data_IF_378044354477
#
_entry.id   IF_378044354477
#
_cell.length_a   1.000
_cell.length_b   1.000
_cell.length_c   1.000
_cell.angle_alpha   90.00
_cell.angle_beta   90.00
_cell.angle_gamma   90.00
#
_symmetry.space_group_name_H-M   'P 1'
#
loop_
_entity.id
_entity.type
_entity.pdbx_description
1 polymer ?
#
# COMPACT_ATOMS: atom_id res chain seq x y z
N UNK A 1 -28.50 -9.95 40.89
CA UNK A 1 -27.36 -10.32 39.55
C UNK A 1 -26.76 -8.96 38.64
N UNK A 2 -28.07 -8.50 37.80
CA UNK A 2 -27.59 -7.89 36.17
C UNK A 2 -26.92 -6.57 36.89
N UNK A 3 -27.12 -6.12 37.45
CA UNK A 3 -26.28 -4.33 38.13
C UNK A 3 -24.83 -4.66 38.39
N UNK A 4 -24.32 -5.86 38.83
CA UNK A 4 -23.26 -6.26 39.11
C UNK A 4 -21.93 -6.31 37.80
N UNK A 5 -23.04 -7.27 36.79
CA UNK A 5 -22.33 -7.66 36.04
C UNK A 5 -22.15 -6.53 34.79
N UNK A 6 -23.26 -5.69 34.64
CA UNK A 6 -23.25 -4.33 33.77
C UNK A 6 -22.02 -3.47 34.43
N UNK A 7 -21.83 -3.47 35.46
CA UNK A 7 -20.50 -2.41 35.86
C UNK A 7 -19.19 -3.20 35.55
N UNK A 8 -19.17 -4.25 35.84
CA UNK A 8 -17.83 -5.08 35.33
C UNK A 8 -17.12 -5.05 34.07
N UNK A 9 -18.81 -5.16 32.96
CA UNK A 9 -18.44 -5.47 31.50
C UNK A 9 -18.06 -3.21 31.34
N UNK A 10 -19.10 -2.57 31.82
CA UNK A 10 -18.59 -1.15 31.38
C UNK A 10 -16.58 -0.76 31.98
N UNK A 11 -16.44 -1.29 33.05
CA UNK A 11 -15.24 -1.36 33.37
C UNK A 11 -14.19 -1.49 32.47
N UNK A 12 -14.39 -3.17 32.28
CA UNK A 12 -13.32 -3.84 31.18
C UNK A 12 -13.38 -2.99 30.10
N UNK A 13 -14.58 -2.51 29.37
CA UNK A 13 -14.53 -2.05 28.02
C UNK A 13 -13.88 -0.06 28.09
N UNK A 14 -13.99 0.64 29.16
CA UNK A 14 -13.30 1.50 29.33
C UNK A 14 -11.88 1.67 29.42
N UNK A 15 -11.11 0.20 30.09
CA UNK A 15 -9.98 0.44 30.11
C UNK A 15 -9.43 -0.32 29.03
N UNK A 16 -10.21 -1.53 28.54
CA UNK A 16 -9.84 -1.60 26.62
C UNK A 16 -9.83 -0.43 26.11
N UNK A 17 -10.50 0.98 25.69
CA UNK A 17 -10.67 2.03 25.34
C UNK A 17 -9.61 2.65 25.37
N UNK A 18 -9.20 2.84 26.66
CA UNK A 18 -8.08 3.73 27.26
C UNK A 18 -6.85 3.55 26.94
N UNK A 19 -6.67 1.52 27.19
CA UNK A 19 -5.26 1.13 26.47
C UNK A 19 -5.66 1.74 25.04
N UNK A 20 -6.30 1.69 24.14
CA UNK A 20 -6.43 1.23 22.31
C UNK A 20 -5.99 2.98 22.65
N UNK A 21 -6.40 3.97 23.29
CA UNK A 21 -6.53 5.40 23.08
C UNK A 21 -4.70 5.73 23.15
N UNK A 22 -3.99 5.24 24.12
CA UNK A 22 -2.78 5.35 24.41
C UNK A 22 -1.82 4.53 23.76
N UNK A 23 -2.55 3.29 22.89
CA UNK A 23 -1.35 3.25 21.97
C UNK A 23 -1.33 3.94 20.62
N UNK A 24 -2.07 4.69 20.48
CA UNK A 24 -2.79 5.41 19.18
C UNK A 24 -1.96 6.62 19.32
N UNK A 25 -1.94 7.24 20.50
CA UNK A 25 -1.16 8.50 20.86
C UNK A 25 0.17 8.11 21.01
N UNK A 26 0.69 6.70 21.09
CA UNK A 26 2.02 6.47 21.18
C UNK A 26 2.59 6.55 19.84
N UNK A 27 1.97 5.70 19.14
CA UNK A 27 2.32 5.74 17.73
C UNK A 27 1.80 7.19 16.75
N UNK A 28 1.50 8.10 17.28
CA UNK A 28 1.32 9.34 16.54
C UNK A 28 2.55 9.90 16.87
N UNK A 29 3.24 9.99 18.45
CA UNK A 29 3.90 10.62 18.81
C UNK A 29 5.65 10.02 18.51
N UNK A 30 5.34 8.99 18.61
CA UNK A 30 6.98 8.02 18.37
C UNK A 30 7.19 6.72 17.53
N UNK A 31 5.78 7.01 16.42
CA UNK A 31 6.09 6.32 15.06
C UNK A 31 7.01 6.81 14.27
N UNK A 32 7.05 5.67 13.27
CA UNK A 32 8.41 5.69 12.11
C UNK A 32 8.73 7.49 11.89
N UNK A 33 9.74 8.09 11.63
CA UNK A 33 9.71 9.39 10.47
C UNK A 33 9.69 8.66 8.84
N UNK A 34 9.61 9.45 7.87
CA UNK A 34 9.37 9.11 6.49
C UNK A 34 10.06 8.34 5.86
N UNK A 35 11.24 8.52 5.99
CA UNK A 35 12.48 6.74 5.58
C UNK A 35 11.55 5.55 6.19
N UNK A 36 11.82 5.77 7.91
CA UNK A 36 11.36 4.60 8.16
C UNK A 36 9.53 3.90 7.71
N UNK A 37 9.02 4.68 7.59
CA UNK A 37 7.46 4.69 6.84
C UNK A 37 7.44 4.18 5.28
N UNK A 38 8.39 4.47 4.19
CA UNK A 38 8.64 4.59 3.32
C UNK A 38 9.40 3.05 3.24
N UNK A 39 10.19 2.44 4.25
CA UNK A 39 10.51 1.09 4.52
C UNK A 39 9.78 -0.10 4.57
N UNK A 40 8.81 0.25 5.89
CA UNK A 40 7.68 -0.58 6.06
C UNK A 40 6.87 -0.85 4.97
N UNK A 41 6.27 0.42 3.93
CA UNK A 41 5.38 0.19 3.59
C UNK A 41 6.04 -0.74 1.88
N UNK A 42 7.17 -0.30 1.56
CA UNK A 42 8.24 -1.43 1.06
C UNK A 42 7.90 -3.14 1.61
N UNK A 43 8.15 -2.80 2.07
CA UNK A 43 8.41 -4.32 3.04
C UNK A 43 6.81 -5.18 3.25
N UNK A 44 5.85 -4.30 3.33
CA UNK A 44 4.04 -4.66 3.40
C UNK A 44 4.09 -4.77 1.82
N UNK A 45 4.15 -3.67 0.92
CA UNK A 45 4.13 -4.03 -0.75
C UNK A 45 4.53 -5.45 -0.83
N UNK A 46 5.74 -5.72 -1.05
CA UNK A 46 6.77 -7.10 -1.50
C UNK A 46 6.25 -8.08 -0.30
N UNK A 47 6.06 -8.53 0.85
CA UNK A 47 5.27 -9.41 1.09
C UNK A 47 4.11 -9.41 0.53
N UNK A 48 3.11 -8.30 0.27
CA UNK A 48 1.83 -8.37 -0.18
C UNK A 48 1.92 -9.04 -1.45
N UNK A 49 3.00 -8.56 -2.67
CA UNK A 49 2.85 -9.19 -3.78
C UNK A 49 3.34 -10.70 -4.01
N UNK A 50 4.49 -11.07 -2.71
CA UNK A 50 4.60 -12.43 -2.66
C UNK A 50 3.59 -13.43 -2.17
N UNK A 51 2.39 -12.86 -1.40
CA UNK A 51 1.35 -13.70 -0.49
C UNK A 51 0.51 -14.00 -2.00
N UNK A 52 0.45 -12.52 -2.56
CA UNK A 52 -0.56 -12.36 -3.85
C UNK A 52 0.01 -13.40 -5.29
N UNK A 53 1.23 -13.69 -5.36
CA UNK A 53 1.89 -14.62 -6.01
C UNK A 53 1.48 -16.13 -5.95
N UNK A 54 1.36 -16.21 -4.82
CA UNK A 54 1.90 -17.54 -3.69
C UNK A 54 0.21 -18.28 -3.44
N UNK A 55 -1.02 -17.77 -3.38
CA UNK A 55 -1.97 -17.76 -3.10
C UNK A 55 -2.95 -17.68 -4.11
N UNK A 56 -2.55 -16.62 -5.28
CA UNK A 56 -3.86 -16.03 -6.02
C UNK A 56 -3.40 -16.62 -7.45
N UNK A 57 -2.03 -17.10 -7.18
CA UNK A 57 -2.03 -17.39 -8.76
C UNK A 57 -1.60 -16.41 -9.71
N UNK A 58 -1.36 -15.27 -9.36
CA UNK A 58 -1.51 -13.87 -9.73
C UNK A 58 -0.10 -13.78 -10.61
N UNK A 59 0.27 -13.16 -12.10
CA UNK A 59 1.23 -13.57 -12.81
C UNK A 59 2.03 -12.48 -12.06
N UNK A 60 3.13 -13.06 -12.92
CA UNK A 60 4.56 -12.18 -12.44
C UNK A 60 4.35 -10.97 -13.67
N UNK A 61 4.16 -9.58 -12.88
CA UNK A 61 4.25 -8.77 -13.05
C UNK A 61 5.73 -8.32 -13.95
N UNK A 62 5.40 -7.14 -14.92
CA UNK A 62 6.61 -6.41 -15.76
C UNK A 62 7.76 -5.84 -15.03
N UNK A 63 8.63 -5.48 -15.03
CA UNK A 63 9.50 -5.01 -14.31
C UNK A 63 8.96 -3.53 -13.84
N UNK A 64 8.64 -2.52 -14.81
CA UNK A 64 8.06 -1.22 -14.71
C UNK A 64 6.44 -1.55 -13.97
N UNK A 65 5.80 -2.37 -14.11
CA UNK A 65 4.38 -2.93 -13.28
C UNK A 65 4.97 -2.98 -11.85
N UNK A 66 6.06 -3.71 -11.60
CA UNK A 66 6.57 -4.62 -10.64
C UNK A 66 7.15 -2.95 -9.30
N UNK A 67 7.83 -2.19 -10.26
CA UNK A 67 8.82 -1.69 -9.50
C UNK A 67 8.24 0.25 -9.42
N UNK A 68 7.34 0.62 -10.44
CA UNK A 68 6.27 1.68 -10.64
C UNK A 68 5.16 1.24 -10.51
N UNK A 69 4.37 0.80 -10.89
CA UNK A 69 2.68 0.99 -11.17
C UNK A 69 2.19 0.74 -9.39
N UNK A 70 2.76 -0.98 -8.76
CA UNK A 70 2.03 -1.62 -7.80
C UNK A 70 2.58 -0.31 -6.66
N UNK A 71 3.92 0.10 -6.20
CA UNK A 71 4.50 1.00 -5.24
C UNK A 71 3.38 2.79 -5.69
N UNK A 72 3.02 3.12 -6.63
CA UNK A 72 2.18 4.10 -6.59
C UNK A 72 0.86 4.05 -6.31
N UNK A 73 -0.25 2.20 -6.67
CA UNK A 73 -0.87 1.80 -6.37
C UNK A 73 -1.39 1.98 -4.76
N UNK A 74 -0.12 1.46 -4.16
CA UNK A 74 0.23 1.44 -2.40
C UNK A 74 0.40 3.12 -2.03
N UNK A 75 1.35 3.94 -2.56
CA UNK A 75 1.62 5.41 -1.95
C UNK A 75 0.01 6.12 -2.34
N UNK A 76 -0.50 5.95 -3.57
CA UNK A 76 -1.36 7.01 -3.70
C UNK A 76 -2.72 6.80 -2.50
N UNK A 77 -3.25 5.54 -2.21
CA UNK A 77 -4.31 5.15 -1.29
C UNK A 77 -4.23 5.53 -0.30
N UNK A 78 -2.18 5.60 0.21
CA UNK A 78 -1.84 5.60 1.51
C UNK A 78 -2.16 7.18 2.28
N UNK A 79 -1.68 7.82 1.04
CA UNK A 79 -1.51 9.53 1.36
C UNK A 79 -2.78 10.25 1.38
N UNK A 80 -4.08 9.75 0.14
CA UNK A 80 -5.29 9.68 0.37
C UNK A 80 -6.03 9.49 1.69
N UNK A 81 -5.99 8.64 2.00
CA UNK A 81 -6.47 8.15 3.30
C UNK A 81 -6.01 8.99 4.43
N UNK A 82 -4.58 9.02 4.45
CA UNK A 82 -3.69 10.16 6.01
C UNK A 82 -4.84 11.18 5.56
N UNK A 83 -4.69 11.62 4.07
CA UNK A 83 -5.39 13.65 4.11
C UNK A 83 -6.88 13.17 4.73
N UNK A 84 -7.93 12.40 4.05
CA UNK A 84 -8.86 11.98 4.48
C UNK A 84 -9.14 11.70 6.23
N UNK A 85 -8.13 10.89 6.75
CA UNK A 85 -8.54 10.85 8.36
C UNK A 85 -7.72 11.93 9.23
N UNK A 86 -6.98 12.62 8.76
CA UNK A 86 -6.54 13.98 9.18
C UNK A 86 -7.60 14.83 9.03
N UNK A 87 -8.22 15.09 8.17
CA UNK A 87 -9.01 16.19 8.12
C UNK A 87 -10.51 16.11 8.99
N UNK A 88 -10.44 14.68 9.17
CA UNK A 88 -11.95 14.09 10.04
C UNK A 88 -11.63 14.18 11.25
N UNK A 89 -10.17 13.91 11.37
CA UNK A 89 -9.71 13.49 13.10
C UNK A 89 -9.23 14.94 13.39
N UNK A 90 -9.12 16.27 12.65
CA UNK A 90 -8.32 17.34 12.98
C UNK A 90 -6.94 17.70 13.74
N UNK A 91 -6.41 16.17 13.02
CA UNK A 91 -4.67 15.77 13.75
C UNK A 91 -3.92 16.26 11.91
N UNK A 92 -2.89 16.31 12.71
CA UNK A 92 -1.80 16.45 12.18
C UNK A 92 -1.56 15.48 10.66
N UNK A 93 -1.49 15.58 9.29
CA UNK A 93 -1.43 14.53 8.71
C UNK A 93 -0.12 13.64 8.61
N UNK A 94 1.10 14.81 9.65
CA UNK A 94 2.12 13.62 10.40
C UNK A 94 1.83 12.26 11.17
N UNK A 95 1.37 12.86 11.97
CA UNK A 95 0.55 11.65 13.52
C UNK A 95 -0.21 10.94 12.63
N UNK A 96 -1.28 11.19 11.88
CA UNK A 96 -2.18 10.42 11.17
C UNK A 96 -1.24 9.12 10.29
N UNK A 97 -0.08 9.63 9.40
CA UNK A 97 1.05 9.34 8.42
C UNK A 97 1.49 8.18 9.44
N UNK A 98 1.95 8.43 10.34
CA UNK A 98 2.87 7.27 11.61
C UNK A 98 1.65 6.30 11.91
N UNK A 99 0.98 6.59 12.62
CA UNK A 99 -0.37 5.71 12.60
C UNK A 99 -0.69 4.54 11.46
N UNK A 100 -0.68 5.19 10.07
CA UNK A 100 -1.40 4.55 9.02
C UNK A 100 -0.22 3.72 8.17
N UNK A 101 0.68 3.76 8.39
CA UNK A 101 1.99 3.04 8.05
C UNK A 101 1.83 1.84 9.10
N UNK A 102 1.60 1.70 10.14
CA UNK A 102 1.09 0.37 11.58
C UNK A 102 -0.03 -0.15 10.68
N UNK A 103 -1.18 0.54 10.68
CA UNK A 103 -2.69 0.08 10.04
C UNK A 103 -2.23 -0.32 8.10
N UNK A 104 -1.17 0.33 7.80
CA UNK A 104 -0.99 -0.63 6.75
C UNK A 104 -0.90 -2.03 6.40
N UNK A 105 -0.22 -2.65 7.75
CA UNK A 105 -0.07 -3.98 7.96
C UNK A 105 -1.49 -4.89 7.81
N UNK A 106 -2.94 -4.25 7.99
CA UNK A 106 -3.79 -4.62 7.81
C UNK A 106 -3.89 -5.01 6.10
N UNK A 107 -3.20 -4.45 4.88
CA UNK A 107 -3.10 -4.71 3.61
C UNK A 107 -2.87 -6.51 3.31
N UNK A 108 -1.87 -6.98 4.31
CA UNK A 108 -1.78 -8.57 4.32
C UNK A 108 -2.43 -9.33 4.57
N UNK A 109 -3.69 -8.93 5.01
CA UNK A 109 -5.20 -9.44 5.72
C UNK A 109 -5.61 -10.13 4.65
N UNK A 110 -6.54 -9.31 3.74
CA UNK A 110 -6.97 -10.42 2.80
C UNK A 110 -6.12 -11.17 2.00
N UNK A 111 -4.95 -11.70 1.72
CA UNK A 111 -4.01 -12.88 0.50
C UNK A 111 -4.04 -13.68 2.30
N UNK A 112 -4.16 -13.24 3.41
CA UNK A 112 -4.16 -14.28 4.24
C UNK A 112 -5.48 -14.90 4.58
N UNK A 113 -6.30 -13.93 4.96
CA UNK A 113 -7.54 -14.43 5.29
C UNK A 113 -8.39 -15.42 4.29
N UNK A 114 -7.69 -15.28 2.83
CA UNK A 114 -8.25 -16.40 1.87
C UNK A 114 -7.75 -17.43 1.62
N UNK A 115 -5.80 -17.50 2.05
CA UNK A 115 -5.43 -18.53 2.18
C UNK A 115 -5.55 -19.00 2.94
N UNK A 116 -6.58 -18.82 4.43
CA UNK A 116 -6.84 -19.08 5.73
C UNK A 116 -8.26 -19.79 4.83
N UNK A 117 -9.21 -19.79 4.82
CA UNK A 117 -10.22 -19.75 4.27
C UNK A 117 -11.01 -20.55 2.95
N UNK A 118 -9.70 -20.69 2.13
CA UNK A 118 -10.09 -21.53 0.87
C UNK A 118 -8.86 -22.62 1.19
N UNK A 119 -8.12 -23.12 2.21
CA UNK A 119 -7.46 -24.25 2.57
C UNK A 119 -8.37 -25.31 1.91
N UNK A 120 -8.23 -25.65 0.68
CA UNK A 120 -9.16 -26.88 0.23
C UNK A 120 -10.02 -26.41 -0.70
N UNK A 121 -10.43 -25.61 -1.11
CA UNK A 121 -11.35 -25.10 -1.90
C UNK A 121 -10.52 -24.78 -3.43
N UNK A 122 -11.14 -24.70 -4.77
CA UNK A 122 -10.50 -24.34 -6.06
C UNK A 122 -10.25 -22.69 -5.98
N UNK A 123 -9.43 -22.73 -6.88
CA UNK A 123 -8.18 -21.76 -6.90
C UNK A 123 -9.20 -20.12 -6.54
N UNK A 124 -8.39 -19.28 -5.63
CA UNK A 124 -8.94 -17.74 -5.73
C UNK A 124 -8.77 -17.45 -6.77
N UNK A 125 -9.62 -16.92 -7.32
CA UNK A 125 -9.68 -16.11 -8.72
C UNK A 125 -8.35 -14.82 -8.13
N UNK A 126 -7.53 -14.45 -8.33
CA UNK A 126 -6.68 -13.30 -9.02
C UNK A 126 -7.72 -12.42 -7.95
N UNK A 127 -6.59 -11.70 -6.77
CA UNK A 127 -6.34 -10.90 -5.82
C UNK A 127 -5.97 -9.40 -6.50
N UNK A 128 -6.76 -8.44 -7.00
CA UNK A 128 -6.41 -7.49 -7.81
C UNK A 128 -7.13 -6.08 -7.94
N UNK A 129 -7.11 -5.47 -8.98
CA UNK A 129 -8.30 -4.91 -9.01
C UNK A 129 -9.92 -5.42 -8.95
N UNK A 130 -10.49 -4.34 -9.44
CA UNK A 130 -12.01 -4.62 -9.87
C UNK A 130 -11.79 -5.24 -11.17
N UNK A 131 -12.49 -5.54 -11.74
CA UNK A 131 -12.57 -6.25 -12.90
C UNK A 131 -14.09 -6.36 -12.78
N UNK A 132 -14.76 -5.07 -13.85
CA UNK A 132 -16.48 -4.37 -14.43
C UNK A 132 -16.54 -4.17 -15.08
N UNK A 133 -17.44 -3.87 -15.96
CA UNK A 133 -18.07 -2.57 -16.92
C UNK A 133 -17.73 -1.15 -15.92
N UNK A 134 -17.31 -0.35 -17.04
CA UNK A 134 -17.55 1.22 -16.23
C UNK A 134 -18.96 1.38 -15.87
N UNK A 135 -20.28 0.83 -16.62
CA UNK A 135 -21.62 0.94 -16.42
C UNK A 135 -22.19 0.34 -15.25
N UNK A 136 -21.42 -0.67 -14.37
CA UNK A 136 -21.67 -1.17 -13.21
C UNK A 136 -21.30 -0.65 -12.00
N UNK A 137 -20.27 0.53 -11.78
CA UNK A 137 -19.39 1.22 -10.82
C UNK A 137 -20.52 1.28 -9.79
N UNK A 138 -21.02 2.01 -10.27
CA UNK A 138 -22.59 2.52 -9.18
C UNK A 138 -23.03 1.26 -8.41
N UNK A 139 -23.64 0.27 -8.94
CA UNK A 139 -24.12 -1.10 -8.52
C UNK A 139 -22.91 -1.76 -7.55
N UNK A 140 -21.99 -1.46 -7.90
CA UNK A 140 -20.90 -2.36 -7.42
C UNK A 140 -20.78 -1.67 -5.87
N UNK A 141 -20.60 -0.49 -6.04
CA UNK A 141 -20.42 0.45 -4.65
C UNK A 141 -21.46 0.52 -3.67
N UNK A 142 -22.67 0.36 -4.16
CA UNK A 142 -23.86 -0.19 -3.08
C UNK A 142 -23.81 -1.49 -2.50
N UNK A 143 -23.31 -2.46 -3.58
CA UNK A 143 -23.27 -3.81 -3.08
C UNK A 143 -22.25 -4.06 -2.43
N UNK A 144 -20.70 -3.43 -2.82
CA UNK A 144 -19.48 -4.41 -2.09
C UNK A 144 -19.74 -4.62 -0.82
N UNK A 145 -20.25 -4.55 0.09
CA UNK A 145 -20.94 -5.62 1.32
C UNK A 145 -21.29 -6.77 1.66
N UNK A 146 -21.91 -7.19 0.17
CA UNK A 146 -23.04 -7.58 0.27
C UNK A 146 -22.54 -9.01 -0.32
N UNK A 147 -21.89 -9.84 0.70
CA UNK A 147 -21.28 -11.26 0.71
C UNK A 147 -21.97 -11.93 0.00
N UNK A 148 -22.98 -11.91 -0.03
CA UNK A 148 -23.91 -12.84 -1.27
C UNK A 148 -23.27 -13.13 -2.67
N UNK A 149 -22.71 -11.87 -3.14
CA UNK A 149 -22.87 -11.62 -3.91
C UNK A 149 -21.61 -11.94 -5.19
N UNK A 150 -20.73 -12.66 -5.85
CA UNK A 150 -19.67 -13.08 -5.94
C UNK A 150 -19.14 -11.23 -7.01
N UNK A 151 -18.06 -10.67 -6.55
CA UNK A 151 -17.98 -9.51 -7.75
C UNK A 151 -16.16 -9.55 -7.85
N UNK A 152 -16.17 -10.05 -9.33
CA UNK A 152 -14.50 -9.82 -10.22
C UNK A 152 -13.49 -9.32 -9.39
N UNK A 153 -12.42 -10.02 -9.38
CA UNK A 153 -11.33 -9.24 -8.58
C UNK A 153 -11.57 -8.90 -7.16
N UNK A 154 -12.49 -9.05 -6.35
CA UNK A 154 -13.09 -8.59 -4.69
C UNK A 154 -12.77 -9.73 -4.14
N UNK A 155 -12.07 -10.29 -3.51
CA UNK A 155 -12.36 -11.75 -2.61
C UNK A 155 -12.75 -11.20 -1.16
N UNK A 156 -13.15 -12.17 -0.64
CA UNK A 156 -14.23 -12.06 1.02
C UNK A 156 -12.75 -11.69 1.97
N UNK A 157 -11.35 -11.65 1.33
CA UNK A 157 -10.08 -10.92 2.56
C UNK A 157 -10.36 -9.72 1.95
N UNK A 158 -10.87 -9.17 0.98
CA UNK A 158 -10.90 -7.80 0.57
C UNK A 158 -11.89 -7.05 1.04
N UNK A 159 -13.12 -7.48 1.17
CA UNK A 159 -14.13 -7.43 2.15
C UNK A 159 -14.35 -6.98 3.18
N UNK A 160 -13.30 -7.95 4.23
CA UNK A 160 -13.17 -7.81 5.17
C UNK A 160 -11.99 -6.53 5.75
N UNK A 161 -11.31 -6.51 5.28
CA UNK A 161 -9.94 -5.61 5.18
C UNK A 161 -10.76 -3.96 5.03
N UNK A 162 -11.41 -4.13 3.80
CA UNK A 162 -12.36 -2.77 4.03
C UNK A 162 -12.92 -2.31 4.93
N UNK A 163 -13.76 -3.60 5.48
CA UNK A 163 -14.82 -3.47 6.70
C UNK A 163 -13.93 -2.96 7.74
N UNK A 164 -12.87 -3.37 8.49
CA UNK A 164 -12.09 -2.98 8.89
C UNK A 164 -11.50 -1.98 8.99
N UNK A 165 -10.62 -1.08 8.26
CA UNK A 165 -10.47 -0.08 7.60
C UNK A 165 -11.64 1.32 8.07
N UNK A 166 -13.15 1.06 7.38
CA UNK A 166 -14.22 1.91 8.20
C UNK A 166 -14.67 1.83 9.76
N UNK A 167 -14.51 1.04 10.01
CA UNK A 167 -14.33 0.75 11.69
C UNK A 167 -13.48 1.30 12.42
N UNK A 168 -12.13 1.17 12.15
CA UNK A 168 -10.63 1.92 12.35
C UNK A 168 -10.80 3.31 12.25
N UNK A 169 -11.19 3.79 11.18
CA UNK A 169 -11.15 4.93 10.40
C UNK A 169 -12.66 5.96 11.49
N UNK A 170 -13.89 4.95 11.71
CA UNK A 170 -14.76 5.75 12.76
C UNK A 170 -14.18 6.18 13.84
N UNK A 171 -13.62 4.57 14.82
CA UNK A 171 -13.25 4.53 16.29
C UNK A 171 -12.08 5.82 16.42
N UNK A 172 -11.35 5.74 15.34
CA UNK A 172 -9.71 6.79 15.34
C UNK A 172 -11.12 8.04 15.42
N UNK A 173 -11.31 8.56 14.68
CA UNK A 173 -12.17 9.68 14.85
C UNK A 173 -12.76 10.62 16.45
N UNK A 174 -13.82 9.20 16.50
CA UNK A 174 -14.43 9.62 17.49
C UNK A 174 -13.48 8.83 19.05
N UNK A 175 -12.36 8.64 18.75
CA UNK A 175 -11.27 9.19 20.08
C UNK A 175 -10.59 10.28 19.74
N UNK A 176 -10.14 11.02 18.50
CA UNK A 176 -10.08 12.56 18.47
C UNK A 176 -10.86 13.55 18.75
N UNK A 177 -12.34 13.02 19.53
CA UNK A 177 -13.24 13.61 20.15
C UNK A 177 -14.25 14.50 19.04
N UNK A 178 -14.15 13.88 18.02
CA UNK A 178 -15.00 13.57 16.59
C UNK A 178 -16.67 13.56 17.53
N UNK A 179 -17.86 13.93 16.95
CA UNK A 179 -19.40 13.38 17.10
C UNK A 179 -19.37 12.29 15.85
N UNK A 180 -20.75 11.85 16.77
CA UNK A 180 -20.74 10.48 16.22
C UNK A 180 -21.05 10.35 14.27
N UNK A 181 -21.86 11.86 13.82
CA UNK A 181 -21.54 12.46 12.47
C UNK A 181 -20.30 12.21 11.85
N UNK A 182 -19.43 12.81 12.49
CA UNK A 182 -18.20 12.91 12.55
C UNK A 182 -17.01 12.12 11.86
N UNK A 183 -17.67 10.94 12.82
CA UNK A 183 -16.85 9.49 12.41
C UNK A 183 -18.01 8.40 11.62
N UNK A 184 -19.29 8.64 11.20
CA UNK A 184 -19.52 8.78 10.41
C UNK A 184 -19.26 8.85 8.54
N UNK A 185 -19.06 10.14 8.70
CA UNK A 185 -18.77 10.84 7.70
C UNK A 185 -17.15 10.25 7.24
N UNK A 186 -16.46 10.21 8.09
CA UNK A 186 -15.20 9.69 8.01
C UNK A 186 -14.92 8.01 7.63
N UNK A 187 -15.74 7.80 7.81
CA UNK A 187 -16.18 6.02 7.73
C UNK A 187 -16.28 6.10 6.04
N UNK A 188 -17.25 6.79 5.86
CA UNK A 188 -18.32 6.80 4.09
C UNK A 188 -16.61 7.20 3.53
N UNK A 189 -16.19 8.39 4.05
CA UNK A 189 -15.19 9.01 3.24
C UNK A 189 -13.83 7.86 2.93
N UNK A 190 -13.83 7.10 3.52
CA UNK A 190 -12.78 6.54 3.79
C UNK A 190 -13.03 4.87 2.57
N UNK A 191 -14.29 4.58 2.67
CA UNK A 191 -15.16 4.05 2.20
C UNK A 191 -14.69 4.12 0.37
N UNK A 192 -15.75 5.38 0.11
CA UNK A 192 -15.37 5.97 -0.89
C UNK A 192 -14.33 6.04 -1.90
N UNK A 193 -13.06 6.79 -1.02
CA UNK A 193 -11.75 6.55 -1.77
C UNK A 193 -10.95 5.07 -1.76
N UNK A 194 -11.30 4.63 -0.83
CA UNK A 194 -10.61 3.17 -1.32
C UNK A 194 -11.18 2.35 -1.83
N UNK A 195 -12.39 2.40 -2.23
CA UNK A 195 -13.18 1.82 -3.43
C UNK A 195 -12.98 2.57 -4.61
N UNK A 196 -12.72 3.55 -4.82
CA UNK A 196 -12.40 4.29 -6.33
C UNK A 196 -11.11 4.55 -6.73
N UNK A 197 -9.63 4.07 -5.83
CA UNK A 197 -8.60 3.05 -5.69
C UNK A 197 -8.46 2.10 -6.39
N UNK A 198 -9.48 0.98 -5.65
CA UNK A 198 -9.50 -0.31 -6.51
C UNK A 198 -10.08 -0.49 -7.37
N UNK A 199 -11.12 0.74 -8.14
CA UNK A 199 -11.83 0.61 -9.42
C UNK A 199 -11.32 1.22 -10.10
N UNK A 200 -9.85 2.14 -9.79
CA UNK A 200 -9.48 3.34 -10.72
C UNK A 200 -8.87 2.37 -12.24
N UNK A 201 -8.68 0.91 -12.50
CA UNK A 201 -8.68 0.53 -13.97
C UNK A 201 -10.15 0.97 -14.94
N UNK A 202 -11.07 0.78 -13.99
CA UNK A 202 -12.30 0.62 -14.42
C UNK A 202 -13.33 2.15 -15.05
N UNK A 203 -12.46 3.15 -13.98
CA UNK A 203 -12.93 4.56 -14.53
C UNK A 203 -11.58 4.90 -15.63
N UNK A 204 -10.66 4.49 -15.39
CA UNK A 204 -9.38 4.83 -16.62
C UNK A 204 -10.00 4.38 -17.85
N UNK A 205 -10.48 3.06 -17.78
CA UNK A 205 -11.41 2.38 -18.90
C UNK A 205 -12.39 3.71 -19.21
N UNK A 206 -13.62 3.67 -18.42
CA UNK A 206 -14.32 4.64 -19.09
C UNK A 206 -14.15 5.53 -19.58
N UNK A 207 -12.96 6.70 -19.14
CA UNK A 207 -12.44 7.50 -20.09
C UNK A 207 -11.63 7.53 -20.80
N UNK A 208 -11.00 6.06 -21.56
CA UNK A 208 -10.37 6.09 -22.43
C UNK A 208 -11.49 5.72 -24.16
N UNK A 209 -13.06 4.90 -23.31
CA UNK A 209 -13.81 4.82 -24.36
C UNK A 209 -13.82 6.01 -24.71
N UNK A 210 -14.35 7.24 -24.85
CA UNK A 210 -14.31 8.63 -24.83
C UNK A 210 -14.23 8.56 -26.58
N UNK A 211 -12.72 8.49 -26.03
CA UNK A 211 -11.73 8.68 -27.36
C UNK A 211 -11.66 7.39 -28.25
N UNK A 212 -11.69 5.75 -27.39
CA UNK A 212 -11.58 4.90 -28.54
C UNK A 212 -12.89 3.91 -27.99
N UNK A 213 -14.07 3.82 -28.88
CA UNK A 213 -15.16 3.62 -28.56
C UNK A 213 -14.76 1.72 -28.88
N UNK A 214 -15.32 0.99 -28.16
CA UNK A 214 -15.30 -0.64 -28.26
C UNK A 214 -13.91 -1.17 -27.42
N UNK A 215 -13.19 -0.31 -26.79
CA UNK A 215 -12.34 -0.94 -25.68
C UNK A 215 -12.52 -1.50 -24.83
N UNK A 216 -12.11 -2.87 -24.64
CA UNK A 216 -12.44 -3.83 -23.33
C UNK A 216 -11.61 -4.00 -22.70
N UNK A 217 -12.29 -4.06 -20.95
CA UNK A 217 -11.07 -4.39 -19.87
C UNK A 217 -9.84 -5.68 -20.21
N UNK A 218 -10.07 -6.67 -21.23
CA UNK A 218 -9.65 -7.57 -21.91
C UNK A 218 -8.39 -6.72 -22.47
N UNK A 219 -8.12 -6.24 -23.38
CA UNK A 219 -7.57 -5.04 -24.53
C UNK A 219 -7.04 -3.95 -23.85
N UNK A 220 -7.89 -3.40 -22.56
CA UNK A 220 -6.85 -2.70 -22.07
C UNK A 220 -5.68 -2.97 -20.65
N UNK A 221 -6.04 -4.49 -20.35
CA UNK A 221 -4.86 -4.57 -19.59
C UNK A 221 -3.98 -5.43 -20.17
N UNK A 222 -4.20 -6.22 -21.39
CA UNK A 222 -3.51 -7.28 -22.12
C UNK A 222 -3.15 -6.43 -23.24
N UNK A 223 -3.51 -5.57 -24.29
CA UNK A 223 -3.14 -5.04 -24.91
C UNK A 223 -2.51 -3.71 -25.29
N UNK A 224 -2.62 -2.88 -24.74
CA UNK A 224 -1.80 -1.80 -24.26
C UNK A 224 -0.84 -1.55 -23.02
N UNK A 225 -0.42 -2.81 -22.67
CA UNK A 225 0.63 -3.25 -21.60
C UNK A 225 0.53 -2.51 -20.10
N UNK A 226 -0.65 -2.36 -19.85
CA UNK A 226 -0.69 -1.99 -18.46
C UNK A 226 -0.42 -2.97 -17.57
N UNK A 227 -0.79 -4.57 -17.82
CA UNK A 227 -0.19 -4.96 -16.67
C UNK A 227 0.28 -6.58 -16.82
N UNK A 228 -0.66 -7.18 -18.54
CA UNK A 228 -0.08 -8.35 -18.26
C UNK A 228 0.93 -8.12 -20.37
N UNK A 229 1.65 -8.68 -20.86
CA UNK A 229 2.34 -9.01 -21.74
C UNK A 229 1.96 -10.63 -22.22
N UNK A 230 1.31 -10.57 -23.62
CA UNK A 230 1.60 -11.63 -24.68
C UNK A 230 2.87 -11.65 -25.39
N UNK A 231 3.21 -10.42 -25.89
CA UNK A 231 4.54 -10.19 -26.79
C UNK A 231 5.49 -9.37 -25.82
N UNK A 232 6.36 -10.25 -25.72
CA UNK A 232 7.51 -9.55 -24.95
C UNK A 232 8.40 -8.16 -25.47
N UNK A 233 8.07 -8.05 -27.11
CA UNK A 233 8.22 -7.08 -28.46
C UNK A 233 7.66 -5.99 -28.70
N UNK A 234 6.77 -5.90 -27.81
CA UNK A 234 5.81 -4.65 -28.38
C UNK A 234 6.40 -3.94 -27.49
N UNK A 235 6.82 -2.72 -27.80
CA UNK A 235 7.35 -1.76 -27.00
C UNK A 235 6.14 -1.28 -25.78
N UNK A 236 6.79 -0.76 -24.56
CA UNK A 236 5.93 -0.68 -23.38
C UNK A 236 5.65 0.76 -23.66
N UNK A 237 4.01 0.45 -23.93
CA UNK A 237 3.56 1.65 -23.63
C UNK A 237 3.11 1.71 -22.09
N UNK A 238 3.52 2.66 -21.47
CA UNK A 238 3.41 2.80 -20.23
C UNK A 238 2.58 3.95 -19.79
N UNK A 239 2.15 4.74 -20.95
CA UNK A 239 1.78 5.96 -20.46
C UNK A 239 0.08 5.51 -19.59
N UNK A 240 -0.89 4.51 -19.77
CA UNK A 240 -1.92 4.34 -19.14
C UNK A 240 -1.74 3.95 -17.51
N UNK A 241 -0.43 3.64 -17.10
CA UNK A 241 0.17 3.43 -15.98
C UNK A 241 0.37 5.13 -15.09
N UNK A 242 0.74 5.68 -15.91
CA UNK A 242 1.26 7.27 -15.55
C UNK A 242 -0.01 8.10 -14.70
N UNK A 243 -0.94 7.11 -14.83
CA UNK A 243 -2.71 7.94 -14.57
C UNK A 243 -2.57 8.23 -12.58
N UNK A 244 -1.55 7.07 -12.11
CA UNK A 244 -1.44 7.38 -10.63
C UNK A 244 -0.53 8.55 -10.40
N UNK A 245 0.77 8.93 -10.73
CA UNK A 245 1.22 10.18 -10.67
C UNK A 245 0.33 11.51 -10.58
N UNK A 246 -0.16 11.95 -11.53
CA UNK A 246 -0.83 13.41 -11.07
C UNK A 246 -2.07 13.11 -10.22
N UNK A 247 -2.70 11.41 -9.85
CA UNK A 247 -3.28 11.61 -8.65
C UNK A 247 -2.75 11.55 -7.36
N UNK A 248 -1.72 11.25 -6.75
CA UNK A 248 -0.12 11.44 -6.32
C UNK A 248 0.07 12.76 -6.02
N UNK A 249 0.39 13.29 -6.84
CA UNK A 249 0.72 14.47 -6.90
C UNK A 249 -0.36 15.48 -6.25
N UNK A 250 -1.20 15.44 -7.06
CA UNK A 250 -2.98 16.13 -6.30
C UNK A 250 -3.10 15.74 -4.70
N UNK A 251 -2.56 14.77 -4.16
CA UNK A 251 -2.53 14.05 -2.68
C UNK A 251 -1.42 15.05 -2.06
N UNK A 252 -0.77 14.77 -2.80
CA UNK A 252 0.73 15.42 -1.84
C UNK A 252 0.63 16.95 -1.53
N UNK A 253 -0.25 17.21 -2.45
CA UNK A 253 -0.86 18.96 -2.57
C UNK A 253 -1.13 19.22 -1.39
N UNK A 254 -2.74 18.45 -1.28
CA UNK A 254 -3.70 18.64 -0.16
C UNK A 254 -2.87 18.35 0.90
N UNK A 255 -2.03 17.42 1.25
CA UNK A 255 -1.36 17.09 2.37
C UNK A 255 -0.24 17.72 2.76
N UNK A 256 0.19 19.08 1.67
CA UNK A 256 1.16 19.79 2.38
C UNK A 256 0.50 20.88 2.41
N UNK A 257 -0.94 20.91 2.15
CA UNK A 257 -1.68 22.27 2.63
C UNK A 257 -2.30 22.28 3.96
N UNK A 258 -2.84 20.95 4.23
CA UNK A 258 -3.39 20.78 5.50
C UNK A 258 -1.88 20.55 6.83
N UNK A 259 -0.55 20.03 6.41
CA UNK A 259 0.40 20.23 7.49
C UNK A 259 0.77 21.43 7.74
N UNK A 260 0.89 22.46 6.72
CA UNK A 260 0.98 24.06 6.52
C UNK A 260 0.13 24.66 7.68
N UNK A 261 -1.07 24.14 7.97
CA UNK A 261 -1.85 24.81 9.00
C UNK A 261 -1.79 23.67 10.12
N UNK A 262 -0.95 22.56 10.41
CA UNK A 262 -0.87 22.32 11.27
C UNK A 262 0.49 23.20 12.40
N UNK A 263 0.19 23.25 13.65
CA UNK A 263 1.22 23.78 14.30
C UNK A 263 2.16 23.14 14.48
N UNK A 264 2.12 21.56 14.41
CA UNK A 264 3.44 20.44 14.15
C UNK A 264 4.42 20.61 13.31
N UNK A 265 5.69 20.79 13.04
CA UNK A 265 6.67 20.37 12.35
C UNK A 265 6.65 19.41 11.29
N UNK A 266 6.20 20.03 10.06
CA UNK A 266 5.88 19.35 9.05
C UNK A 266 6.80 17.47 8.19
N UNK A 267 6.10 16.46 8.26
CA UNK A 267 6.44 15.18 8.28
C UNK A 267 7.57 15.22 6.89
N UNK A 268 7.68 15.69 5.92
CA UNK A 268 8.31 15.78 4.76
C UNK A 268 8.90 16.62 4.72
N UNK A 269 8.79 18.01 5.78
CA UNK A 269 9.94 19.25 6.00
C UNK A 269 11.53 18.81 6.51
N UNK A 270 11.59 17.04 6.76
CA UNK A 270 12.89 16.74 7.19
C UNK A 270 13.38 16.99 8.40
N UNK A 271 12.19 17.77 9.34
CA UNK A 271 12.79 18.38 10.52
C UNK A 271 12.26 17.29 11.83
N UNK A 272 11.70 16.08 11.72
CA UNK A 272 11.64 15.97 12.77
C UNK A 272 12.64 14.46 12.61
N UNK A 273 13.28 14.67 14.26
CA UNK A 273 14.32 13.52 14.54
C UNK A 273 13.85 12.22 14.76
N UNK A 274 14.51 11.44 13.87
CA UNK A 274 14.02 9.92 13.56
C UNK A 274 14.42 9.47 14.64
N UNK A 275 13.57 8.64 15.13
CA UNK A 275 13.54 7.47 16.22
C UNK A 275 14.61 6.55 15.65
N UNK A 276 15.66 6.03 16.06
CA UNK A 276 16.62 5.36 16.08
C UNK A 276 15.91 3.76 15.72
N UNK A 277 15.44 3.75 14.28
CA UNK A 277 14.89 2.27 14.57
C UNK A 277 15.86 1.10 13.72
N UNK A 278 16.47 0.47 14.41
CA UNK A 278 17.39 -0.38 14.02
C UNK A 278 16.72 -1.34 12.94
N UNK A 279 15.39 -1.73 12.08
CA UNK A 279 15.18 -2.34 10.87
C UNK A 279 15.04 -1.62 10.45
N UNK A 280 15.31 -0.43 9.82
CA UNK A 280 14.88 0.02 8.57
C UNK A 280 16.04 -0.12 7.57
N UNK A 281 16.87 -1.61 7.90
CA UNK A 281 18.33 -2.04 7.10
C UNK A 281 17.39 -3.33 6.96
N UNK A 282 17.10 -4.07 8.11
CA UNK A 282 16.40 -5.03 8.12
C UNK A 282 15.11 -5.05 6.77
N UNK A 283 14.20 -4.59 6.83
CA UNK A 283 13.13 -3.55 5.82
C UNK A 283 13.59 -3.55 4.40
N UNK A 284 14.65 -2.84 4.17
CA UNK A 284 14.83 -2.58 3.06
C UNK A 284 15.67 -4.17 2.82
N UNK A 285 16.79 -5.17 3.54
CA UNK A 285 16.81 -6.39 3.34
C UNK A 285 16.18 -7.29 2.67
N UNK A 286 14.93 -7.08 3.58
CA UNK A 286 13.43 -8.28 3.18
C UNK A 286 12.81 -7.80 2.06
N UNK A 287 12.78 -6.62 1.66
CA UNK A 287 12.23 -5.77 0.53
C UNK A 287 13.12 -6.45 -0.59
N UNK A 288 14.40 -6.13 -0.62
CA UNK A 288 15.60 -6.79 -1.79
C UNK A 288 15.37 -8.91 -1.39
N UNK A 289 15.27 -8.99 -0.42
CA UNK A 289 15.00 -10.86 -0.34
C UNK A 289 14.11 -11.26 -0.72
N UNK A 290 12.35 -9.93 -0.70
CA UNK A 290 11.53 -10.86 -1.46
C UNK A 290 11.58 -10.30 -2.82
N UNK A 291 12.29 -9.83 -3.08
CA UNK A 291 12.48 -9.38 -4.51
C UNK A 291 13.53 -10.54 -5.35
N UNK A 292 14.52 -11.01 -4.84
CA UNK A 292 15.07 -12.20 -5.09
C UNK A 292 14.18 -13.19 -5.01
N UNK A 293 13.54 -13.73 -3.97
CA UNK A 293 13.08 -14.90 -4.18
C UNK A 293 11.68 -14.77 -4.89
N UNK A 294 10.71 -13.99 -5.18
CA UNK A 294 9.92 -13.29 -6.17
C UNK A 294 10.91 -14.10 -7.47
N UNK A 295 11.78 -13.70 -7.70
CA UNK A 295 12.64 -13.65 -9.01
C UNK A 295 12.98 -15.05 -9.24
N UNK A 296 13.75 -15.91 -8.18
CA UNK A 296 13.95 -17.39 -8.15
C UNK A 296 12.88 -18.05 -8.54
N UNK A 297 11.62 -18.04 -7.29
CA UNK A 297 10.95 -19.30 -7.33
C UNK A 297 9.57 -18.79 -8.79
N UNK A 298 9.20 -17.60 -9.30
CA UNK A 298 8.96 -17.91 -10.55
C UNK A 298 9.48 -18.52 -11.71
N UNK A 299 10.51 -19.23 -11.40
CA UNK A 299 11.14 -19.51 -12.52
C UNK A 299 11.47 -18.96 -13.90
N UNK A 300 11.37 -17.61 -13.93
CA UNK A 300 11.51 -16.84 -15.20
C UNK A 300 12.33 -17.41 -15.97
N UNK A 301 11.81 -18.19 -17.46
CA UNK A 301 12.55 -19.18 -18.08
C UNK A 301 13.96 -18.33 -18.75
N UNK A 302 14.40 -18.96 -18.31
CA UNK A 302 16.24 -18.41 -18.66
C UNK A 302 16.51 -18.41 -20.32
N UNK A 303 15.23 -18.14 -20.94
CA UNK A 303 15.27 -17.49 -22.13
C UNK A 303 15.85 -15.93 -22.14
N UNK A 304 16.63 -15.23 -23.20
CA UNK A 304 17.70 -14.27 -23.08
C UNK A 304 15.64 -13.06 -22.82
N UNK A 305 15.83 -12.77 -20.99
CA UNK A 305 15.27 -11.04 -20.66
C UNK A 305 15.32 -10.43 -22.30
N UNK A 306 14.86 -10.31 -22.89
CA UNK A 306 14.51 -9.48 -24.17
C UNK A 306 14.14 -8.12 -23.47
N UNK A 307 14.99 -7.55 -23.22
CA UNK A 307 15.97 -6.34 -22.50
C UNK A 307 15.69 -5.06 -23.85
N UNK A 308 14.35 -4.71 -23.77
CA UNK A 308 14.55 -3.62 -24.89
C UNK A 308 13.78 -2.39 -24.63
N UNK A 309 13.37 -2.70 -23.41
CA UNK A 309 13.02 -0.69 -23.25
C UNK A 309 14.06 -0.37 -21.59
N UNK A 310 13.84 1.14 -21.93
CA UNK A 310 14.49 1.49 -20.83
C UNK A 310 14.06 1.78 -19.28
N UNK A 311 12.66 1.26 -19.19
CA UNK A 311 12.07 0.87 -18.04
C UNK A 311 12.29 -0.13 -17.47
N UNK A 312 12.82 -1.15 -18.41
CA UNK A 312 13.32 -2.56 -17.87
C UNK A 312 14.78 -1.89 -17.22
N UNK A 313 15.33 -1.54 -17.80
CA UNK A 313 16.63 -1.15 -17.22
C UNK A 313 16.21 -0.49 -15.91
N UNK A 314 15.83 0.70 -15.71
CA UNK A 314 15.63 1.55 -14.65
C UNK A 314 14.94 1.03 -13.69
N UNK A 315 14.14 0.07 -13.76
CA UNK A 315 13.32 -0.86 -13.05
C UNK A 315 14.19 -2.10 -11.96
N UNK A 316 15.40 -2.69 -13.17
CA UNK A 316 16.02 -3.32 -12.58
C UNK A 316 17.33 -2.64 -11.87
N UNK A 317 17.25 -1.28 -12.07
CA UNK A 317 18.56 -0.74 -11.38
C UNK A 317 17.70 0.07 -10.13
N UNK A 318 16.38 -0.01 -10.32
CA UNK A 318 15.83 0.88 -8.82
C UNK A 318 15.31 0.12 -7.77
N UNK A 319 15.19 -1.35 -7.67
CA UNK A 319 15.46 -1.83 -6.57
C UNK A 319 16.85 -2.15 -5.99
N UNK A 320 18.19 -2.31 -6.50
CA UNK A 320 18.91 -2.26 -5.85
C UNK A 320 19.62 -0.50 -5.29
N UNK A 321 19.08 0.28 -5.77
CA UNK A 321 19.30 1.29 -5.77
C UNK A 321 18.46 1.71 -4.67
N UNK A 322 17.00 1.51 -4.51
CA UNK A 322 16.22 1.86 -3.48
C UNK A 322 16.68 1.34 -2.03
N UNK A 323 17.25 -0.43 -2.39
CA UNK A 323 17.83 -1.20 -1.30
C UNK A 323 18.79 -0.13 -0.63
N UNK A 324 19.74 0.32 -1.31
CA UNK A 324 21.04 0.79 -1.14
C UNK A 324 20.89 2.73 -0.25
N UNK A 325 19.77 3.34 -0.84
CA UNK A 325 19.19 3.90 -0.35
C UNK A 325 18.48 4.21 1.21
N UNK A 326 17.97 3.50 1.00
CA UNK A 326 17.32 2.43 2.20
C UNK A 326 18.36 2.02 3.36
N UNK A 327 19.33 1.33 3.09
CA UNK A 327 20.20 0.98 3.86
C UNK A 327 21.41 1.61 4.13
N UNK A 328 21.53 3.22 3.35
CA UNK A 328 22.47 3.99 3.88
C UNK A 328 21.70 5.16 4.55
N UNK A 329 20.21 5.09 4.27
CA UNK A 329 18.95 5.88 5.72
C UNK A 329 19.31 5.17 6.81
N UNK A 330 19.47 3.78 6.86
CA UNK A 330 19.52 3.28 8.15
C UNK A 330 20.66 3.49 8.93
N UNK A 331 21.99 4.01 8.53
CA UNK A 331 23.30 4.34 9.18
C UNK A 331 22.54 5.32 9.86
N UNK A 332 22.93 5.14 10.98
CA UNK A 332 22.72 6.16 12.17
C UNK A 332 23.59 7.18 11.82
N UNK A 333 23.28 8.48 12.01
CA UNK A 333 24.28 9.96 11.33
C UNK A 333 25.27 10.06 12.56
N UNK A 334 24.68 9.48 13.81
CA UNK A 334 25.75 9.64 15.03
C UNK A 334 26.89 8.41 15.12
N UNK A 335 26.91 7.23 14.37
CA UNK A 335 27.64 6.94 14.32
C UNK A 335 28.80 6.81 13.07
N UNK A 336 28.96 8.21 12.70
CA UNK A 336 29.92 9.00 11.84
C UNK A 336 31.50 9.07 12.50
N UNK A 337 31.48 8.26 13.82
CA UNK A 337 32.64 7.79 14.23
C UNK A 337 33.56 6.67 13.69
N UNK A 338 32.32 5.47 13.21
CA UNK A 338 32.77 4.29 13.10
C UNK A 338 32.59 3.88 11.41
N UNK A 339 33.76 3.77 10.70
CA UNK A 339 33.39 3.44 9.49
C UNK A 339 33.51 2.20 9.12
N UNK A 340 33.31 1.28 10.12
CA UNK A 340 32.66 -0.07 9.89
C UNK A 340 31.32 -0.49 9.25
N UNK A 341 30.52 0.20 9.90
CA UNK A 341 28.84 1.04 9.72
C UNK A 341 29.13 1.07 8.25
N UNK A 342 28.98 2.17 8.12
CA UNK A 342 29.42 2.46 6.80
C UNK A 342 29.87 1.68 5.08
N UNK A 343 30.59 0.56 5.46
CA UNK A 343 31.28 -0.88 4.62
C UNK A 343 30.04 -1.50 4.89
N UNK A 344 29.33 -2.03 5.83
CA UNK A 344 28.69 -3.08 6.05
C UNK A 344 27.14 -2.46 4.95
N UNK A 345 26.89 -1.49 5.73
CA UNK A 345 25.77 -0.67 4.31
C UNK A 345 26.53 -0.87 2.90
N UNK A 346 27.66 -0.35 2.57
CA UNK A 346 28.25 -0.30 0.93
C UNK A 346 28.35 -1.62 0.66
N UNK A 347 28.55 -3.10 1.61
CA UNK A 347 28.77 -4.49 1.13
C UNK A 347 27.31 -4.89 0.74
N UNK A 348 26.02 -4.36 1.61
CA UNK A 348 25.17 -4.91 1.32
C UNK A 348 24.35 -5.03 0.07
N UNK A 349 25.06 -3.49 -0.35
CA UNK A 349 24.22 -2.79 -1.66
C UNK A 349 24.85 -3.06 -2.72
N UNK A 350 26.56 -3.28 -2.61
CA UNK A 350 26.55 -3.92 -3.58
C UNK A 350 26.73 -5.30 -3.97
N UNK A 351 26.38 -6.13 -2.76
CA UNK A 351 25.99 -7.60 -3.08
C UNK A 351 24.11 -7.63 -3.48
N UNK A 352 23.61 -7.12 -3.11
CA UNK A 352 22.16 -6.94 -3.82
C UNK A 352 22.18 -6.38 -5.42
N UNK A 353 23.40 -5.14 -5.33
CA UNK A 353 23.48 -4.97 -7.37
C UNK A 353 23.77 -6.18 -7.78
N UNK A 354 25.12 -6.93 -7.24
CA UNK A 354 25.69 -7.98 -7.61
C UNK A 354 24.87 -9.45 -8.27
N UNK A 355 24.02 -9.17 -7.18
CA UNK A 355 23.24 -10.19 -7.16
C UNK A 355 21.91 -9.89 -8.29
N UNK A 356 21.50 -9.11 -8.44
CA UNK A 356 20.44 -8.55 -9.66
C UNK A 356 21.61 -8.49 -11.04
N UNK A 357 22.42 -8.55 -11.35
CA UNK A 357 23.05 -8.31 -12.98
C UNK A 357 23.42 -9.64 -12.77
N UNK A 358 23.70 -10.53 -11.57
CA UNK A 358 23.57 -11.91 -12.43
C UNK A 358 22.89 -12.95 -12.75
#
# INVERSE_FOLDING_TARGET
MGRAEGEGMRRLLARGIGSVRRLVEAVESEGPGPGGAAAVLAGVIALRTVLEIAVADNPAYSALAGFVQYPLAYLAPFAALTVVLAFWARVSPARVARLMTLAWLLTLGPPLADLLLHAGRAHVRAIGYLHADPSDLGWIFLHFFDFRRSLVGTTLGIRLEALAALLLAAIYVRMKGGSVGRSAAAAVSVYAVSFFFFALPVIALGLYRLRLPGTTMRSFYEGEGVLIRENPAAGADATPILWLVPILGATLLAWRTLERRSPEPGWLAGGSPSPRLPGAGWIAAAACASGIVAARWLHLPAGPLHAASAWDLLAGAAGPLGCGLAAAAAVPRRASGDPAAGRVAAAAGAGALAAALG
#
